data_IF_214699141670
#
_entry.id   IF_214699141670
#
_cell.length_a   1.000
_cell.length_b   1.000
_cell.length_c   1.000
_cell.angle_alpha   90.00
_cell.angle_beta   90.00
_cell.angle_gamma   90.00
#
_symmetry.space_group_name_H-M   'P 1'
#
loop_
_entity.id
_entity.type
_entity.pdbx_description
1 polymer ?
#
# COMPACT_ATOMS: atom_id res chain seq x y z
N UNK A 1 14.32 -25.10 -22.66
CA UNK A 1 12.99 -25.02 -21.66
C UNK A 1 12.83 -22.97 -21.52
N UNK A 2 11.90 -22.77 -22.12
CA UNK A 2 11.67 -21.39 -22.33
C UNK A 2 10.83 -21.43 -21.18
N UNK A 3 11.57 -20.58 -19.82
CA UNK A 3 10.39 -19.79 -18.61
C UNK A 3 10.04 -18.07 -19.26
N UNK A 4 8.81 -18.22 -18.86
CA UNK A 4 8.13 -16.61 -18.53
C UNK A 4 8.00 -16.12 -16.96
N UNK A 5 8.28 -14.87 -16.97
CA UNK A 5 7.73 -14.58 -15.60
C UNK A 5 7.13 -13.95 -15.52
N UNK A 6 6.47 -14.30 -14.15
CA UNK A 6 5.09 -13.66 -13.90
C UNK A 6 5.50 -12.68 -12.68
N UNK A 7 4.76 -11.07 -12.76
CA UNK A 7 4.78 -10.30 -11.76
C UNK A 7 3.86 -10.38 -10.87
N UNK A 8 3.31 -9.41 -10.10
CA UNK A 8 2.26 -9.55 -9.17
C UNK A 8 0.96 -9.29 -9.97
N UNK A 9 0.06 -10.16 -10.49
CA UNK A 9 -1.07 -10.20 -10.79
C UNK A 9 -1.85 -8.89 -10.87
N UNK A 10 -2.38 -8.60 -9.27
CA UNK A 10 -3.01 -8.19 -8.75
C UNK A 10 -2.68 -6.94 -7.98
N UNK A 11 -1.24 -6.58 -8.51
CA UNK A 11 -0.95 -5.27 -7.86
C UNK A 11 -0.66 -4.21 -9.20
N UNK A 12 -1.20 -2.86 -9.29
CA UNK A 12 -1.36 -2.05 -11.07
C UNK A 12 -0.58 -0.55 -9.90
N UNK A 13 -0.07 0.18 -10.89
CA UNK A 13 0.56 1.52 -10.33
C UNK A 13 -0.85 2.63 -10.73
N UNK A 14 -1.26 3.43 -10.38
CA UNK A 14 -1.61 4.29 -11.01
C UNK A 14 -0.97 5.79 -11.14
N UNK A 15 -1.54 6.79 -12.19
CA UNK A 15 -1.04 7.78 -12.57
C UNK A 15 0.71 8.69 -11.69
N UNK A 16 0.42 8.14 -10.28
CA UNK A 16 1.08 8.74 -9.59
C UNK A 16 2.33 7.73 -8.69
N UNK A 17 1.77 6.68 -9.42
CA UNK A 17 3.24 5.13 -9.01
C UNK A 17 2.43 4.72 -7.86
N UNK A 18 1.71 5.17 -7.59
CA UNK A 18 0.90 4.51 -6.13
C UNK A 18 0.22 3.03 -6.32
N UNK A 19 0.95 2.42 -5.83
CA UNK A 19 0.22 0.92 -5.80
C UNK A 19 -0.79 0.24 -5.62
N UNK A 20 -2.16 -0.07 -6.20
CA UNK A 20 -3.52 -0.22 -5.73
C UNK A 20 -3.86 -2.06 -5.83
N UNK A 21 -4.85 -2.57 -5.17
CA UNK A 21 -4.92 -3.61 -5.34
C UNK A 21 -6.07 -3.83 -6.44
N UNK A 22 -5.60 -4.65 -7.78
CA UNK A 22 -6.54 -4.75 -8.86
C UNK A 22 -7.43 -4.70 -8.44
N UNK A 23 -9.11 -4.44 -8.90
CA UNK A 23 -10.71 -4.38 -8.63
C UNK A 23 -10.87 -3.62 -7.35
N UNK A 24 -10.16 -3.04 -6.55
CA UNK A 24 -10.45 -2.44 -5.44
C UNK A 24 -10.00 -0.89 -5.96
N UNK A 25 -10.19 0.13 -4.70
CA UNK A 25 -9.47 1.30 -4.58
C UNK A 25 -8.40 1.01 -3.19
N UNK A 26 -8.23 0.04 -3.20
CA UNK A 26 -7.49 -0.02 -1.82
C UNK A 26 -5.62 -0.18 -2.16
N UNK A 27 -4.99 0.72 -1.81
CA UNK A 27 -3.85 1.27 -1.93
C UNK A 27 -3.08 -0.58 -1.06
N UNK A 28 -1.87 -0.99 -1.56
CA UNK A 28 -0.46 -1.80 -0.53
C UNK A 28 -0.35 -1.81 0.61
N UNK A 29 -0.35 -0.19 0.91
CA UNK A 29 0.51 1.17 1.35
C UNK A 29 -0.81 0.88 2.56
N UNK A 30 -2.12 1.35 2.60
CA UNK A 30 -3.19 0.96 3.71
C UNK A 30 -3.10 -0.65 4.28
N UNK A 31 -3.01 -1.61 2.89
CA UNK A 31 -3.26 -2.88 3.73
C UNK A 31 -2.25 -2.88 4.01
N UNK A 32 -0.90 -2.77 4.44
CA UNK A 32 0.12 -2.88 5.39
C UNK A 32 0.00 -2.50 6.08
N UNK A 33 -0.70 -1.13 6.64
CA UNK A 33 -0.75 -0.44 8.12
C UNK A 33 -1.86 -1.06 9.17
N UNK A 34 -2.85 -1.78 8.03
CA UNK A 34 -3.63 -2.43 8.52
C UNK A 34 -2.96 -3.60 9.51
N UNK A 35 -1.88 -4.74 8.46
CA UNK A 35 -1.23 -5.84 8.88
C UNK A 35 -0.44 -5.04 10.25
N UNK A 36 0.36 -4.29 9.86
CA UNK A 36 1.29 -3.45 11.74
C UNK A 36 0.74 -3.11 12.54
N UNK A 37 -0.63 -2.41 12.14
CA UNK A 37 -1.77 -1.88 13.05
C UNK A 37 -2.11 -2.78 14.43
N UNK A 38 -2.85 -4.12 13.43
CA UNK A 38 -3.91 -5.42 14.27
C UNK A 38 -2.81 -6.07 14.11
N UNK A 39 -1.80 -6.55 13.48
CA UNK A 39 -1.30 -7.80 13.69
C UNK A 39 -2.01 -8.86 13.21
N UNK A 40 -2.39 -8.60 12.07
CA UNK A 40 -3.78 -9.39 11.13
C UNK A 40 -3.17 -10.26 10.46
N UNK A 41 -3.34 -11.61 10.17
CA UNK A 41 -3.40 -12.42 9.54
C UNK A 41 -3.95 -12.37 8.06
N UNK A 42 -3.55 -13.02 6.74
CA UNK A 42 -4.26 -12.81 5.27
C UNK A 42 -5.67 -13.23 5.86
N UNK A 43 -6.48 -14.22 6.52
CA UNK A 43 -7.54 -14.64 6.85
C UNK A 43 -8.06 -13.73 7.27
N UNK A 44 -7.92 -12.54 8.40
CA UNK A 44 -8.45 -11.88 9.34
C UNK A 44 -8.87 -10.53 8.55
N UNK A 45 -7.44 -10.03 7.57
CA UNK A 45 -7.76 -9.16 6.63
C UNK A 45 -8.86 -9.64 5.32
N UNK A 46 -8.93 -10.79 5.32
CA UNK A 46 -9.99 -11.39 4.09
C UNK A 46 -11.51 -11.23 5.22
N UNK A 47 -11.21 -11.38 6.26
CA UNK A 47 -12.55 -11.15 6.84
C UNK A 47 -12.98 -9.33 7.42
N UNK A 48 -12.02 -8.70 7.63
CA UNK A 48 -12.00 -7.65 7.51
C UNK A 48 -12.04 -6.53 6.41
N UNK A 49 -12.08 -7.37 4.84
CA UNK A 49 -11.52 -6.42 3.71
C UNK A 49 -12.74 -7.93 2.72
N UNK A 50 -13.95 -8.41 2.80
CA UNK A 50 -14.53 -8.89 2.00
C UNK A 50 -14.59 -8.81 0.70
N UNK A 51 -14.60 -7.46 0.01
CA UNK A 51 -14.16 -7.68 -1.52
C UNK A 51 -12.42 -7.83 -1.87
N UNK A 52 -11.91 -7.91 -0.77
CA UNK A 52 -10.63 -8.81 -1.71
C UNK A 52 -10.43 -10.30 -1.29
N UNK A 53 -10.28 -11.06 -2.45
CA UNK A 53 -9.72 -12.19 -2.74
C UNK A 53 -8.53 -12.72 -1.97
N UNK A 54 -8.33 -13.62 -1.03
CA UNK A 54 -6.54 -13.91 -0.57
C UNK A 54 -5.40 -14.19 -1.97
N UNK A 55 -5.80 -14.31 -3.35
CA UNK A 55 -5.09 -13.83 -4.19
C UNK A 55 -4.70 -12.53 -4.39
N UNK A 56 -5.16 -11.54 -3.90
CA UNK A 56 -4.98 -10.15 -4.06
C UNK A 56 -4.39 -9.99 -2.78
N UNK A 57 -4.63 -10.44 -1.95
CA UNK A 57 -3.96 -10.19 -0.51
C UNK A 57 -2.88 -10.65 -0.49
N UNK A 58 -2.45 -12.10 -1.09
CA UNK A 58 -1.20 -12.54 -1.19
C UNK A 58 -0.15 -11.70 -1.92
N UNK A 59 -1.08 -11.47 -3.06
CA UNK A 59 -0.46 -10.96 -3.92
C UNK A 59 0.18 -9.21 -3.52
N UNK A 60 -0.37 -8.83 -2.93
CA UNK A 60 -0.14 -7.46 -2.17
C UNK A 60 0.91 -7.79 -1.12
N UNK A 61 0.96 -8.50 -0.38
CA UNK A 61 2.20 -9.04 0.79
C UNK A 61 3.39 -9.23 0.16
N UNK A 62 3.09 -10.06 -1.28
CA UNK A 62 4.54 -10.10 -1.81
C UNK A 62 4.85 -9.13 -2.70
N UNK A 63 4.08 -7.61 -3.51
CA UNK A 63 4.40 -6.82 -3.68
C UNK A 63 5.14 -5.48 -2.59
N UNK A 64 5.00 -6.12 -1.40
CA UNK A 64 5.13 -5.53 -0.16
C UNK A 64 6.69 -5.86 0.02
N UNK A 65 6.76 -6.94 -0.09
CA UNK A 65 8.20 -7.56 0.53
C UNK A 65 9.05 -7.54 -0.25
N UNK A 66 9.16 -7.01 -1.63
CA UNK A 66 10.04 -6.91 -2.42
C UNK A 66 10.29 -5.09 -2.92
N UNK A 67 9.15 -4.20 -1.93
CA UNK A 67 9.45 -2.85 -2.48
C UNK A 67 9.42 -2.52 -0.73
N UNK A 68 9.89 -3.09 -0.06
CA UNK A 68 9.20 -2.91 1.44
C UNK A 68 9.78 -1.22 2.13
N UNK A 69 10.98 -0.69 1.75
CA UNK A 69 11.70 0.15 1.69
C UNK A 69 10.95 1.48 1.31
N UNK A 70 10.24 1.26 0.14
CA UNK A 70 9.30 2.77 -0.66
C UNK A 70 8.05 2.47 0.26
N UNK A 71 7.40 1.67 0.30
CA UNK A 71 6.16 1.10 1.02
C UNK A 71 6.00 1.89 2.58
N UNK A 72 6.99 1.31 2.98
CA UNK A 72 7.32 1.96 4.42
C UNK A 72 7.54 3.38 4.54
N UNK A 73 8.34 3.86 3.72
CA UNK A 73 8.69 5.72 3.59
C UNK A 73 7.48 6.21 3.36
N UNK A 74 6.37 5.56 2.40
CA UNK A 74 5.25 6.41 1.78
C UNK A 74 4.07 6.20 3.35
N UNK A 75 4.12 5.08 4.25
CA UNK A 75 3.49 4.80 5.40
C UNK A 75 4.11 6.09 5.98
N UNK A 76 5.31 6.22 6.15
CA UNK A 76 5.85 7.40 7.51
C UNK A 76 5.20 8.65 6.74
N UNK A 77 5.68 9.04 5.82
CA UNK A 77 5.24 10.30 4.59
C UNK A 77 3.37 10.68 5.14
N UNK A 78 2.64 9.46 4.90
CA UNK A 78 1.09 9.37 5.57
C UNK A 78 0.80 9.87 6.65
N UNK A 79 1.66 9.01 7.64
CA UNK A 79 1.19 8.82 8.95
C UNK A 79 1.91 10.40 10.11
N UNK A 80 2.91 10.92 9.51
CA UNK A 80 3.17 12.07 9.44
C UNK A 80 2.31 13.58 9.29
N UNK A 81 1.28 12.98 8.46
CA UNK A 81 0.70 13.80 7.61
C UNK A 81 1.53 15.22 6.72
N UNK A 82 0.85 16.20 6.09
CA UNK A 82 1.81 17.52 6.32
C UNK A 82 1.39 18.12 7.64
N UNK A 83 2.45 18.08 8.15
CA UNK A 83 2.45 18.77 9.52
C UNK A 83 1.75 19.64 9.99
N UNK A 84 1.18 20.11 10.62
CA UNK A 84 -0.05 21.41 11.05
C UNK A 84 0.96 22.44 10.31
N UNK A 85 2.51 22.35 11.22
CA UNK A 85 3.53 23.63 10.72
C UNK A 85 4.07 23.65 9.07
N UNK A 86 3.94 22.64 8.48
CA UNK A 86 4.43 22.54 7.06
C UNK A 86 3.03 23.26 6.12
N UNK A 87 1.84 22.85 6.49
CA UNK A 87 0.45 23.38 5.80
C UNK A 87 0.78 24.85 6.39
N UNK A 88 0.83 25.31 7.29
CA UNK A 88 0.47 26.16 7.56
C UNK A 88 1.91 27.22 7.03
N UNK A 89 3.21 27.04 6.65
CA UNK A 89 4.39 27.34 6.17
C UNK A 89 3.85 27.53 4.59
N UNK A 90 3.36 26.26 3.86
CA UNK A 90 2.88 26.75 2.79
C UNK A 90 1.68 27.80 2.67
N UNK A 91 1.16 27.87 3.63
CA UNK A 91 -0.39 29.34 3.47
C UNK A 91 0.32 30.59 3.50
N UNK A 92 1.48 30.54 4.30
CA UNK A 92 2.36 31.77 4.95
C UNK A 92 3.56 31.96 3.78
N UNK A 93 3.54 31.23 2.79
CA UNK A 93 4.71 31.69 1.62
C UNK A 93 6.02 31.10 1.94
N UNK A 94 5.99 31.32 2.95
CA UNK A 94 7.74 30.75 3.87
C UNK A 94 8.74 29.85 3.63
N UNK A 95 7.87 29.03 2.28
CA UNK A 95 8.48 27.40 1.64
C UNK A 95 7.29 26.99 0.59
#
# INVERSE_FOLDING_TARGET
MTTTKTEYKYVHLDEKNVPIITGSTMKVVELITSVKAYSWTPEELQENYPHLSMSQIYSALAYYWDNQPEIDAEKLRREVGESPLVKRLKAEGVI
#
